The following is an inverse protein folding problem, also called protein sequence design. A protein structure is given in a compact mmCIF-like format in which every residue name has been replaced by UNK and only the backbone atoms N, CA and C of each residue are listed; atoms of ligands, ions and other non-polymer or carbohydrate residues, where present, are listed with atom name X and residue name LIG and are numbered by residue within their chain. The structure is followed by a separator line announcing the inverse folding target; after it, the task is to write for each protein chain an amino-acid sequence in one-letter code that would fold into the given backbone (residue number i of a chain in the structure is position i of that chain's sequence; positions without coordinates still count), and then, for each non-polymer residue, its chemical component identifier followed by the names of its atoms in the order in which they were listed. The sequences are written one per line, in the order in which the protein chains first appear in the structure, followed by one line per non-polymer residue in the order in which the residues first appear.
data_IF_267524048741
#
_entry.id   IF_267524048741
#
_cell.length_a   1.000
_cell.length_b   1.000
_cell.length_c   1.000
_cell.angle_alpha   90.00
_cell.angle_beta   90.00
_cell.angle_gamma   90.00
#
_symmetry.space_group_name_H-M   'P 1'
#
loop_
_entity.id
_entity.type
_entity.pdbx_description
1 polymer ?
#
# COMPACT_ATOMS: atom_id res chain seq x y z
N UNK A 1 -7.22 -19.28 -3.49
CA UNK A 1 -6.15 -19.15 -2.94
C UNK A 1 -5.84 -17.96 -1.88
N UNK A 2 -5.61 -18.16 -0.85
CA UNK A 2 -5.51 -17.05 0.03
C UNK A 2 -4.31 -15.72 -0.06
N UNK A 3 -4.65 -14.91 -0.40
CA UNK A 3 -3.80 -13.89 -1.24
C UNK A 3 -3.16 -13.25 0.36
N UNK A 4 -2.03 -14.25 0.44
CA UNK A 4 -1.22 -13.47 1.38
C UNK A 4 -1.05 -11.92 1.40
N UNK A 5 -1.59 -10.99 2.11
CA UNK A 5 -1.08 -9.63 1.97
C UNK A 5 0.03 -9.67 1.93
N UNK A 6 0.41 -9.54 0.99
CA UNK A 6 2.17 -9.38 0.55
C UNK A 6 2.39 -7.66 0.57
N UNK A 7 3.06 -7.26 1.45
CA UNK A 7 3.07 -6.20 1.69
C UNK A 7 3.11 -4.67 0.31
N UNK A 8 3.07 -3.48 0.10
CA UNK A 8 3.78 -3.08 -1.09
C UNK A 8 4.47 -1.94 -0.25
N UNK A 9 5.20 -1.61 -1.25
CA UNK A 9 6.42 -0.49 -1.00
C UNK A 9 5.57 0.76 -1.33
N UNK A 10 6.02 2.02 -0.49
CA UNK A 10 5.93 3.06 -1.35
C UNK A 10 7.16 4.28 -1.24
N UNK A 11 7.68 4.73 -2.42
CA UNK A 11 8.54 5.58 -2.80
C UNK A 11 7.89 6.69 -2.92
N UNK A 12 8.87 7.72 -2.48
CA UNK A 12 8.46 9.11 -2.91
C UNK A 12 9.55 9.80 -2.39
N UNK A 13 9.55 11.72 -2.64
CA UNK A 13 10.27 12.72 -1.95
C UNK A 13 10.91 12.21 -0.50
N UNK A 14 11.62 12.79 -0.13
CA UNK A 14 12.11 12.55 1.87
C UNK A 14 13.06 13.61 1.52
N UNK A 15 13.33 14.68 1.35
CA UNK A 15 13.86 15.89 1.40
C UNK A 15 13.62 16.98 2.19
N UNK A 16 12.26 17.09 2.55
CA UNK A 16 11.96 18.11 3.56
C UNK A 16 10.82 17.11 4.61
N UNK A 17 10.32 17.44 5.44
CA UNK A 17 9.51 17.34 6.48
C UNK A 17 7.74 17.22 5.64
N UNK A 18 7.63 18.15 4.32
CA UNK A 18 6.07 18.01 4.34
C UNK A 18 6.42 16.86 3.02
N UNK A 19 7.46 16.84 2.30
CA UNK A 19 7.62 15.46 1.65
C UNK A 19 7.56 14.12 2.19
N UNK A 20 7.97 13.76 3.33
CA UNK A 20 7.72 13.03 4.46
C UNK A 20 6.26 12.69 4.66
N UNK A 21 5.39 13.52 5.10
CA UNK A 21 3.74 14.26 5.56
C UNK A 21 3.28 13.68 4.36
N UNK A 22 3.91 13.88 2.96
CA UNK A 22 2.99 13.63 1.26
C UNK A 22 2.77 12.11 1.54
N UNK A 23 4.53 11.18 1.36
CA UNK A 23 4.21 10.46 1.22
C UNK A 23 3.92 9.33 1.87
N UNK A 24 3.66 9.54 3.56
CA UNK A 24 2.82 9.06 4.52
C UNK A 24 1.51 9.24 4.23
N UNK A 25 1.02 10.11 3.79
CA UNK A 25 -0.27 10.32 3.24
C UNK A 25 -0.79 9.62 2.27
N UNK A 26 -0.25 9.09 0.95
CA UNK A 26 -0.22 8.52 -0.15
C UNK A 26 -0.09 7.06 0.61
N UNK A 27 0.36 6.72 1.34
CA UNK A 27 0.77 5.19 2.12
C UNK A 27 -0.41 5.05 2.88
N UNK A 28 -0.97 5.71 3.28
CA UNK A 28 -2.16 5.73 4.34
C UNK A 28 -3.39 5.17 3.08
N UNK A 29 -3.43 6.58 2.27
CA UNK A 29 -4.82 6.37 1.05
C UNK A 29 -4.77 4.60 0.62
N UNK A 30 -3.31 4.58 0.33
CA UNK A 30 -2.89 2.90 -0.42
C UNK A 30 -3.36 1.71 0.85
N UNK A 31 -2.87 1.87 1.87
CA UNK A 31 -3.59 0.53 2.39
C UNK A 31 -4.88 0.60 2.52
N UNK A 32 -5.23 1.93 2.35
CA UNK A 32 -7.47 1.89 2.92
C UNK A 32 -7.88 1.50 1.10
N UNK A 33 -7.14 1.65 0.09
CA UNK A 33 -7.58 1.46 -1.12
C UNK A 33 -7.38 0.08 -1.97
N UNK A 34 -6.07 -0.57 -1.01
CA UNK A 34 -5.89 -1.96 -1.74
C UNK A 34 -6.41 -2.86 -0.55
N UNK A 35 -6.58 -2.60 0.95
CA UNK A 35 -6.84 -3.38 1.83
C UNK A 35 -5.80 -4.00 2.54
N UNK A 36 -4.66 -4.06 2.10
CA UNK A 36 -3.18 -4.53 2.17
C UNK A 36 -2.26 -3.68 3.62
N UNK A 37 -1.04 -4.14 3.92
CA UNK A 37 -0.10 -3.35 4.39
C UNK A 37 0.93 -2.96 3.51
N UNK A 38 1.17 -1.78 3.99
CA UNK A 38 1.50 -0.72 2.96
C UNK A 38 2.99 -0.35 3.79
N UNK A 39 4.17 -0.20 3.59
CA UNK A 39 5.39 0.47 4.16
C UNK A 39 5.29 1.82 3.19
N UNK A 40 6.37 2.64 3.63
CA UNK A 40 6.72 3.90 3.10
C UNK A 40 7.98 4.14 3.39
N UNK A 41 9.20 4.32 2.44
CA UNK A 41 10.29 3.98 2.66
C UNK A 41 10.87 5.53 2.97
N UNK A 42 12.06 5.85 3.93
CA UNK A 42 12.47 6.73 3.94
C UNK A 42 14.15 6.80 4.56
N UNK A 43 14.08 5.25 4.25
CA UNK A 43 15.95 4.74 4.21
C UNK A 43 15.84 3.36 3.28
N UNK A 44 17.03 3.19 3.42
CA UNK A 44 17.92 2.39 2.16
C UNK A 44 17.47 1.35 2.45
N UNK A 45 17.34 0.55 4.03
CA UNK A 45 17.53 -0.63 4.41
C UNK A 45 16.49 -1.71 3.77
N UNK A 46 15.50 -1.59 3.40
CA UNK A 46 14.51 -2.43 2.73
C UNK A 46 14.89 -2.88 1.69
N UNK A 47 14.23 -4.41 1.75
CA UNK A 47 14.59 -5.55 0.52
C UNK A 47 13.46 -5.47 -0.38
N UNK A 48 13.15 -5.14 -1.54
CA UNK A 48 12.52 -4.46 -2.84
C UNK A 48 11.95 -5.92 -3.14
N UNK A 49 12.60 -7.03 -2.86
CA UNK A 49 11.79 -8.21 -3.19
C UNK A 49 10.83 -8.83 -2.02
N UNK A 50 10.87 -8.38 -0.95
CA UNK A 50 9.82 -8.41 0.08
C UNK A 50 8.55 -8.07 -0.11
N UNK A 51 8.49 -6.99 -1.00
CA UNK A 51 7.34 -6.63 -1.48
C UNK A 51 6.22 -6.85 -2.61
N UNK A 52 4.66 -7.13 -3.07
CA UNK A 52 4.39 -7.41 -4.55
C UNK A 52 4.60 -6.44 -5.42
N UNK A 53 4.06 -5.12 -5.02
CA UNK A 53 4.88 -3.91 -5.98
C UNK A 53 5.12 -2.70 -5.55
N UNK A 54 5.60 -1.64 -6.01
CA UNK A 54 5.85 -0.51 -5.25
C UNK A 54 5.08 0.63 -6.34
N UNK A 55 4.77 1.36 -5.34
CA UNK A 55 3.83 2.46 -5.49
C UNK A 55 4.54 4.15 -5.75
N UNK A 56 4.52 4.90 -6.50
CA UNK A 56 4.96 6.10 -6.63
C UNK A 56 4.03 6.88 -6.04
N UNK A 57 4.49 7.87 -4.85
CA UNK A 57 3.65 9.19 -4.43
C UNK A 57 3.90 10.08 -5.30
N UNK A 58 4.74 10.24 -6.19
CA UNK A 58 5.06 11.40 -7.19
C UNK A 58 5.53 10.62 -8.53
N UNK A 59 4.50 11.55 -9.69
CA UNK A 59 5.23 10.68 -10.91
C UNK A 59 6.58 10.17 -11.33
N UNK A 60 7.23 9.49 -12.00
CA UNK A 60 8.37 9.17 -12.59
C UNK A 60 8.94 10.06 -13.12
N UNK A 61 8.65 11.10 -13.35
CA UNK A 61 9.27 12.18 -14.05
C UNK A 61 9.58 13.18 -12.53
N UNK A 62 9.18 13.64 -11.62
CA UNK A 62 9.11 14.12 -10.42
C UNK A 62 10.35 13.23 -9.74
N UNK A 63 10.23 12.06 -9.89
CA UNK A 63 11.12 10.84 -9.19
C UNK A 63 12.84 10.89 -9.44
N UNK A 64 12.78 11.55 -11.11
CA UNK A 64 14.08 11.77 -11.43
C UNK A 64 15.09 12.52 -9.85
N UNK A 65 14.40 13.60 -9.65
CA UNK A 65 15.13 14.51 -8.56
C UNK A 65 15.06 13.77 -7.56
N UNK A 66 14.51 12.47 -6.92
CA UNK A 66 14.34 12.35 -5.38
C UNK A 66 15.75 12.01 -4.68
N UNK A 67 15.87 11.99 -3.72
CA UNK A 67 16.72 11.62 -2.89
C UNK A 67 17.19 10.55 -2.86
N UNK A 68 18.38 9.99 -2.65
CA UNK A 68 19.49 8.95 -3.10
C UNK A 68 18.73 7.57 -2.53
N UNK A 69 18.05 7.64 -1.32
CA UNK A 69 17.67 6.52 -1.30
C UNK A 69 15.73 5.94 -2.23
N UNK A 70 15.44 6.95 -2.35
CA UNK A 70 14.15 6.74 -3.18
C UNK A 70 14.73 6.28 -4.38
N UNK A 71 15.64 6.95 -5.32
CA UNK A 71 16.49 6.56 -6.58
C UNK A 71 17.20 4.61 -6.60
N UNK A 72 17.48 4.85 -5.88
CA UNK A 72 18.49 3.62 -5.22
C UNK A 72 17.24 2.20 -5.16
N UNK A 73 16.41 2.57 -4.08
CA UNK A 73 14.89 1.11 -4.03
C UNK A 73 14.51 1.29 -5.55
N UNK A 74 14.02 2.62 -6.22
CA UNK A 74 13.61 2.29 -7.27
C UNK A 74 14.58 1.85 -8.71
N UNK A 75 15.68 2.01 -8.25
CA UNK A 75 16.66 0.83 -9.25
C UNK A 75 16.63 -0.26 -9.04
N UNK A 76 16.79 -0.67 -7.59
CA UNK A 76 16.96 -2.40 -7.37
C UNK A 76 15.02 -3.09 -7.65
N UNK A 77 13.93 -1.88 -7.82
CA UNK A 77 12.82 -3.29 -7.68
C UNK A 77 12.42 -2.57 -9.65
N UNK A 78 13.20 -2.05 -10.46
CA UNK A 78 12.92 -2.68 -11.69
C UNK A 78 13.83 -3.47 -11.93
N UNK A 79 15.54 -3.72 -11.12
CA UNK A 79 16.10 -4.56 -11.78
C UNK A 79 15.29 -5.91 -11.21
N UNK A 80 15.05 -6.05 -10.24
CA UNK A 80 14.58 -7.68 -9.62
C UNK A 80 12.95 -8.15 -10.55
N UNK A 81 12.32 -7.42 -11.36
CA UNK A 81 11.47 -6.81 -12.25
C UNK A 81 10.15 -6.88 -11.09
N UNK A 82 10.21 -6.38 -9.97
CA UNK A 82 9.08 -5.75 -9.06
C UNK A 82 8.08 -4.62 -10.15
N UNK A 83 6.98 -4.58 -9.71
CA UNK A 83 5.63 -3.82 -10.41
C UNK A 83 6.08 -2.77 -10.16
N UNK A 84 6.11 -1.70 -10.63
CA UNK A 84 6.04 -0.11 -10.46
C UNK A 84 4.62 1.10 -11.04
N UNK A 85 3.85 1.60 -10.12
CA UNK A 85 2.89 1.98 -10.50
C UNK A 85 3.26 3.45 -10.37
N UNK A 86 2.68 4.16 -10.92
CA UNK A 86 2.72 5.77 -10.62
C UNK A 86 1.32 6.27 -10.16
N UNK A 87 0.94 7.24 -9.71
CA UNK A 87 -0.07 7.62 -9.32
C UNK A 87 -0.70 7.65 -10.15
N UNK A 88 -2.64 8.00 -10.48
CA UNK A 88 -3.53 7.79 -11.40
C UNK A 88 -3.38 9.35 -11.43
N UNK A 89 -3.35 9.80 -12.84
CA UNK A 89 -3.57 10.89 -13.21
C UNK A 89 -5.26 11.74 -12.67
N UNK A 90 -5.76 12.68 -12.56
CA UNK A 90 -7.23 13.20 -12.48
C UNK A 90 -7.81 12.65 -12.92
N UNK A 91 -8.07 12.47 -14.78
CA UNK A 91 -8.61 11.75 -15.64
C UNK A 91 -8.79 10.16 -15.70
N UNK A 92 -7.95 9.73 -14.49
CA UNK A 92 -7.78 8.10 -14.59
C UNK A 92 -8.61 7.60 -13.27
N UNK A 93 -8.60 8.59 -12.34
CA UNK A 93 -9.24 8.15 -11.07
C UNK A 93 -10.11 8.02 -11.42
N UNK A 94 -11.23 6.65 -10.44
CA UNK A 94 -12.11 6.41 -10.71
C UNK A 94 -12.78 5.98 -9.49
N UNK A 95 -14.30 6.16 -9.25
CA UNK A 95 -14.60 5.78 -8.26
C UNK A 95 -15.46 4.22 -8.36
N UNK A 96 -15.62 3.58 -6.85
CA UNK A 96 -16.11 2.28 -7.02
C UNK A 96 -17.76 2.72 -6.48
N UNK A 97 -18.61 1.80 -6.89
CA UNK A 97 -20.04 1.95 -6.60
C UNK A 97 -20.52 1.90 -5.18
N UNK A 98 -19.64 1.83 -4.03
CA UNK A 98 -19.75 1.69 -2.35
C UNK A 98 -19.21 3.27 -2.35
N UNK A 99 -18.55 4.16 -3.01
CA UNK A 99 -17.94 5.67 -2.54
C UNK A 99 -16.65 5.64 -2.55
N UNK A 100 -15.79 4.63 -2.64
CA UNK A 100 -14.72 4.15 -2.46
C UNK A 100 -13.75 4.79 -3.97
N UNK A 101 -12.83 6.19 -3.90
CA UNK A 101 -12.22 6.78 -4.86
C UNK A 101 -11.10 6.47 -5.09
N UNK A 102 -10.60 6.07 -6.01
CA UNK A 102 -8.93 5.49 -6.10
C UNK A 102 -8.40 6.33 -7.03
N UNK A 103 -7.26 6.99 -6.31
CA UNK A 103 -6.27 8.29 -6.82
C UNK A 103 -4.91 7.04 -7.16
N UNK A 104 -4.84 6.20 -5.93
CA UNK A 104 -3.47 5.76 -6.14
C UNK A 104 -3.40 4.26 -7.07
N UNK A 105 -4.30 3.72 -7.03
CA UNK A 105 -4.60 1.91 -7.55
C UNK A 105 -5.69 1.96 -8.67
N UNK A 106 -4.93 1.02 -9.37
CA UNK A 106 -6.06 0.60 -10.49
C UNK A 106 -7.01 -0.17 -9.72
N UNK A 107 -8.22 -0.28 -9.70
CA UNK A 107 -9.38 -1.44 -9.32
C UNK A 107 -9.73 -2.22 -10.58
N UNK A 108 -10.42 -3.35 -10.21
CA UNK A 108 -11.09 -3.98 -11.17
C UNK A 108 -12.31 -3.53 -11.90
N UNK A 109 -11.86 -3.31 -13.32
CA UNK A 109 -13.02 -2.78 -14.29
C UNK A 109 -13.62 -4.19 -15.07
N UNK A 110 -14.78 -4.40 -14.89
CA UNK A 110 -15.49 -5.65 -16.00
C UNK A 110 -15.67 -5.29 -17.05
N UNK A 111 -16.13 -6.14 -17.89
CA UNK A 111 -16.68 -6.07 -19.63
C UNK A 111 -17.44 -4.74 -19.64
N UNK A 112 -18.34 -5.00 -18.47
CA UNK A 112 -20.06 -3.65 -18.42
C UNK A 112 -19.29 -2.22 -18.03
N UNK A 113 -18.33 -2.17 -17.33
CA UNK A 113 -17.24 -0.96 -16.87
C UNK A 113 -17.65 -0.96 -16.06
N UNK A 114 -17.96 -1.47 -14.70
CA UNK A 114 -18.50 -1.66 -13.48
C UNK A 114 -17.11 -1.19 -12.76
N UNK A 115 -16.97 -0.89 -12.10
CA UNK A 115 -15.92 -0.47 -11.10
C UNK A 115 -15.58 -1.37 -9.74
N UNK A 116 -14.90 -1.88 -9.51
CA UNK A 116 -14.85 -3.14 -8.06
C UNK A 116 -13.52 -2.93 -7.56
N UNK A 117 -13.65 -2.13 -6.30
CA UNK A 117 -12.68 -2.49 -5.57
C UNK A 117 -12.07 -2.87 -4.68
N UNK A 118 -10.99 -3.35 -3.79
CA UNK A 118 -10.53 -4.67 -3.32
C UNK A 118 -11.62 -5.04 -2.33
N UNK A 119 -12.04 -3.96 -1.60
CA UNK A 119 -13.48 -4.52 -0.69
C UNK A 119 -14.63 -5.15 -1.30
N UNK A 120 -15.26 -3.93 -2.39
CA UNK A 120 -16.36 -5.04 -2.76
C UNK A 120 -16.04 -6.58 -4.01
N UNK A 121 -14.79 -6.59 -3.98
CA UNK A 121 -14.33 -8.48 -4.15
C UNK A 121 -13.74 -9.00 -3.21
N UNK A 122 -13.98 -8.53 -1.74
CA UNK A 122 -13.03 -9.68 -0.55
C UNK A 122 -12.09 -10.02 -0.81
N UNK A 123 -11.38 -8.90 -1.57
CA UNK A 123 -9.63 -8.94 -1.76
C UNK A 123 -9.35 -8.55 -0.47
N UNK A 124 -9.72 -7.49 0.17
CA UNK A 124 -9.41 -6.51 1.40
C UNK A 124 -9.48 -7.44 2.29
N UNK A 125 -8.56 -7.82 3.37
CA UNK A 125 -8.38 -8.55 4.98
C UNK A 125 -7.86 -7.59 6.02
N UNK A 126 -8.47 -8.27 6.94
CA UNK A 126 -7.32 -8.08 8.50
C UNK A 126 -6.11 -8.55 8.29
N UNK A 127 -5.04 -7.83 8.19
CA UNK A 127 -3.28 -8.47 8.30
C UNK A 127 -3.10 -9.25 9.84
N UNK A 128 -3.87 -9.33 10.62
CA UNK A 128 -3.42 -10.25 11.47
C UNK A 128 -4.50 -11.76 11.31
N UNK A 129 -6.17 -11.33 11.53
CA UNK A 129 -7.05 -12.81 11.36
C UNK A 129 -7.40 -13.27 10.17
N UNK A 130 -7.12 -12.18 9.04
CA UNK A 130 -7.06 -12.53 7.48
C UNK A 130 -8.57 -12.97 7.15
N UNK A 131 -9.28 -12.20 8.04
CA UNK A 131 -11.02 -12.15 7.69
C UNK A 131 -10.85 -11.02 7.38
N UNK A 132 -12.20 -10.98 6.25
CA UNK A 132 -12.39 -9.73 5.37
C UNK A 132 -13.35 -8.89 6.06
N UNK A 133 -13.17 -7.72 5.62
CA UNK A 133 -14.38 -6.60 6.58
C UNK A 133 -15.62 -6.40 6.84
N UNK A 134 -16.55 -7.76 5.77
CA UNK A 134 -17.80 -7.99 6.32
C UNK A 134 -18.11 -8.42 7.24
N UNK A 135 -16.93 -9.10 8.32
CA UNK A 135 -17.18 -9.32 9.51
C UNK A 135 -16.83 -7.79 11.11
N UNK A 136 -15.95 -7.36 10.71
CA UNK A 136 -15.73 -5.96 11.00
C UNK A 136 -15.11 -4.69 10.17
N UNK A 137 -15.60 -3.63 10.21
CA UNK A 137 -14.54 -3.10 9.71
C UNK A 137 -12.84 -2.53 9.79
N UNK A 138 -12.37 -2.57 8.66
CA UNK A 138 -11.12 -2.29 8.93
C UNK A 138 -10.31 -0.63 8.98
N UNK A 139 -9.50 -0.83 10.48
CA UNK A 139 -9.24 0.37 10.91
C UNK A 139 -7.60 0.40 10.50
N UNK A 140 -6.86 1.55 9.43
CA UNK A 140 -5.81 1.93 9.15
C UNK A 140 -4.99 1.63 10.26
N UNK A 141 -3.86 1.31 10.94
CA UNK A 141 -3.07 1.21 11.77
C UNK A 141 -1.50 1.89 11.01
N UNK A 142 -0.87 2.45 12.11
CA UNK A 142 0.33 3.02 11.90
C UNK A 142 1.29 2.32 12.99
N UNK A 143 2.34 1.41 12.25
CA UNK A 143 3.43 0.66 12.93
C UNK A 143 4.87 1.01 12.66
N UNK A 144 5.16 2.27 13.00
CA UNK A 144 6.75 2.81 12.44
C UNK A 144 6.44 3.22 10.99
N UNK A 145 7.03 2.59 10.12
CA UNK A 145 7.04 2.68 8.51
C UNK A 145 6.16 2.40 7.16
N UNK A 146 5.09 1.49 8.97
CA UNK A 146 4.35 0.71 8.26
C UNK A 146 2.65 1.17 8.53
N UNK A 147 2.12 1.25 7.47
CA UNK A 147 0.22 1.15 7.93
C UNK A 147 -0.22 -0.20 7.24
N UNK A 148 -0.91 -0.67 8.64
CA UNK A 148 -2.10 -1.88 8.53
C UNK A 148 -3.29 -2.28 8.41
N UNK A 149 -3.93 -2.48 7.99
CA UNK A 149 -5.13 -2.83 7.88
C UNK A 149 -5.77 -3.82 9.11
N UNK A 150 -6.39 -3.51 9.86
CA UNK A 150 -6.81 -4.22 10.71
C UNK A 150 -8.14 -4.15 11.49
N UNK A 151 -8.74 -4.97 12.04
CA UNK A 151 -10.05 -5.01 12.98
C UNK A 151 -10.00 -4.41 13.79
N UNK A 152 -10.71 -3.56 14.55
CA UNK A 152 -10.73 -3.16 15.69
C UNK A 152 -11.00 -4.17 16.80
N UNK A 153 -11.44 -4.95 16.95
CA UNK A 153 -11.31 -6.75 17.60
C UNK A 153 -9.99 -7.12 17.32
N UNK A 154 -9.09 -6.87 16.64
CA UNK A 154 -8.07 -7.61 16.60
C UNK A 154 -6.79 -7.01 17.03
N UNK A 155 -7.03 -5.04 17.13
CA UNK A 155 -6.43 -4.32 18.12
C UNK A 155 -6.34 -4.56 19.42
N UNK A 156 -7.28 -5.25 20.04
CA UNK A 156 -6.83 -5.59 21.46
C UNK A 156 -6.53 -7.17 21.86
N UNK A 157 -6.06 -7.40 20.67
CA UNK A 157 -5.22 -9.19 20.88
C UNK A 157 -3.27 -8.75 20.69
N UNK A 158 -3.05 -8.40 21.77
CA UNK A 158 -1.11 -8.29 21.90
C UNK A 158 -0.81 -9.52 21.34
N UNK A 159 -0.03 -9.57 20.01
CA UNK A 159 0.72 -10.18 19.20
C UNK A 159 1.22 -11.47 19.78
N UNK A 160 0.32 -12.69 20.24
CA UNK A 160 0.81 -13.72 20.43
C UNK A 160 1.35 -14.64 19.41
N UNK A 161 2.33 -14.29 18.97
CA UNK A 161 3.65 -14.91 17.86
C UNK A 161 3.07 -16.41 17.26
N UNK A 162 1.93 -16.40 16.12
CA UNK A 162 1.83 -17.43 15.66
C UNK A 162 2.87 -17.18 14.02
N UNK A 163 4.41 -17.37 14.42
CA UNK A 163 4.74 -18.07 13.69
C UNK A 163 5.20 -17.20 11.85
N UNK A 164 5.52 -16.06 11.72
CA UNK A 164 5.96 -15.98 10.24
C UNK A 164 5.85 -14.80 9.33
N UNK A 165 6.08 -13.75 10.03
CA UNK A 165 6.11 -12.56 9.26
C UNK A 165 7.02 -11.48 10.37
N UNK A 166 8.06 -11.49 10.28
CA UNK A 166 8.95 -10.20 10.26
C UNK A 166 8.87 -8.76 9.41
N UNK A 167 7.51 -8.36 9.88
CA UNK A 167 8.12 -7.14 9.15
C UNK A 167 8.43 -6.03 10.36
N UNK A 168 9.87 -6.48 9.17
CA UNK A 168 11.39 -5.74 9.62
C UNK A 168 11.28 -4.61 9.54
N UNK A 169 11.48 -3.89 10.84
CA UNK A 169 11.42 -2.27 11.34
C UNK A 169 13.09 -2.43 10.60
#
# INVERSE_FOLDING_TARGET
MLAHTTPVLVLGNTSTPADVEHLRHVAWNLAYELGAPVVFATHTDYRVTDFAAVYLANDLEAMLDAPAPTLILLGEALLAGIDVHDPLTADEAVTCDCGLVHHFTQPHIDAEGVVWCAECREESACAWCFEWNDVEELTIVEQGDAFVPLHAGCLSHPATSRSGLPIAV
#
